data_IF_765026113158
#
_entry.id   IF_765026113158
#
_cell.length_a   1.000
_cell.length_b   1.000
_cell.length_c   1.000
_cell.angle_alpha   90.00
_cell.angle_beta   90.00
_cell.angle_gamma   90.00
#
_symmetry.space_group_name_H-M   'P 1'
#
loop_
_entity.id
_entity.type
_entity.pdbx_description
1 polymer ?
#
# COMPACT_ATOMS: atom_id res chain seq x y z
N UNK A 1 12.33 -1.53 -7.47
CA UNK A 1 10.79 -0.87 -7.19
C UNK A 1 10.19 -2.80 -6.24
N UNK A 2 11.10 -3.45 -6.36
CA UNK A 2 10.88 -4.92 -6.03
C UNK A 2 10.72 -4.66 -4.36
N UNK A 3 10.63 -3.97 -3.43
CA UNK A 3 10.54 -3.22 -2.14
C UNK A 3 9.10 -2.78 -1.72
N UNK A 4 8.43 -2.31 -2.70
CA UNK A 4 7.33 -1.43 -2.86
C UNK A 4 6.02 -2.48 -2.77
N UNK A 5 6.19 -3.96 -3.63
CA UNK A 5 5.04 -4.73 -4.00
C UNK A 5 5.06 -5.63 -2.59
N UNK A 6 6.52 -5.98 -2.31
CA UNK A 6 6.18 -6.75 -1.10
C UNK A 6 5.96 -6.01 0.34
N UNK A 7 6.37 -4.77 0.59
CA UNK A 7 5.39 -4.03 1.64
C UNK A 7 4.22 -3.76 1.30
N UNK A 8 3.51 -3.40 0.26
CA UNK A 8 2.27 -3.29 0.00
C UNK A 8 1.20 -4.79 0.04
N UNK A 9 1.78 -5.83 0.00
CA UNK A 9 1.34 -7.22 0.18
C UNK A 9 1.82 -7.18 1.69
N UNK A 10 2.23 -7.14 2.41
CA UNK A 10 2.88 -7.50 3.34
C UNK A 10 1.60 -7.05 4.61
N UNK A 11 1.46 -4.88 3.92
CA UNK A 11 0.57 -4.70 4.82
C UNK A 11 -1.08 -5.21 4.75
N UNK A 12 -1.24 -5.77 2.91
CA UNK A 12 -2.73 -6.08 2.71
C UNK A 12 -2.84 -7.28 3.60
N UNK A 13 -1.75 -8.18 3.81
CA UNK A 13 -2.13 -9.49 4.12
C UNK A 13 -1.89 -9.43 5.97
N UNK A 14 -1.25 -8.85 6.47
CA UNK A 14 -1.47 -8.04 7.59
C UNK A 14 -2.79 -7.68 8.42
N UNK A 15 -3.38 -6.70 7.27
CA UNK A 15 -5.01 -6.33 7.40
C UNK A 15 -5.57 -7.76 7.09
N UNK A 16 -5.76 -8.35 6.58
CA UNK A 16 -6.52 -9.46 5.85
C UNK A 16 -6.23 -10.47 7.56
N UNK A 17 -5.57 -10.75 8.08
CA UNK A 17 -5.03 -11.48 9.22
C UNK A 17 -5.73 -11.52 10.48
N UNK A 18 -5.79 -9.25 10.74
CA UNK A 18 -6.53 -9.05 11.80
C UNK A 18 -5.73 -7.71 11.92
N UNK A 19 -6.05 -6.59 13.02
CA UNK A 19 -5.56 -5.38 12.89
C UNK A 19 -4.38 -4.88 13.02
N UNK A 20 -3.98 -3.97 12.52
CA UNK A 20 -2.34 -3.67 12.73
C UNK A 20 -2.13 -3.01 13.88
N UNK A 21 -1.56 -2.89 14.10
CA UNK A 21 -0.62 -2.15 15.41
C UNK A 21 0.01 -1.25 14.72
N UNK A 22 0.12 -0.23 15.85
CA UNK A 22 0.00 1.64 15.20
C UNK A 22 1.73 1.69 14.68
N UNK A 23 2.41 0.85 14.49
CA UNK A 23 3.48 1.16 14.11
C UNK A 23 3.79 0.38 12.57
N UNK A 24 2.86 -0.67 12.05
CA UNK A 24 2.53 -1.10 10.91
C UNK A 24 1.16 0.50 10.42
N UNK A 25 0.40 0.42 11.14
CA UNK A 25 -0.32 1.87 10.37
C UNK A 25 0.17 2.38 9.61
N UNK A 26 1.30 3.22 10.31
CA UNK A 26 2.44 4.38 9.94
C UNK A 26 2.83 4.06 9.11
N UNK A 27 3.21 2.85 9.27
CA UNK A 27 3.85 1.86 7.76
C UNK A 27 3.30 2.26 6.54
N UNK A 28 1.99 1.24 6.31
CA UNK A 28 1.28 1.92 5.31
C UNK A 28 0.77 3.60 5.17
N UNK A 29 0.66 4.38 6.10
CA UNK A 29 0.63 5.35 5.84
C UNK A 29 1.54 6.13 4.87
N UNK A 30 3.18 5.73 4.97
CA UNK A 30 3.77 6.33 4.41
C UNK A 30 4.45 5.66 3.05
N UNK A 31 3.82 4.01 2.84
CA UNK A 31 4.05 3.77 1.75
C UNK A 31 3.10 4.58 0.76
N UNK A 32 1.59 5.40 0.83
CA UNK A 32 0.73 5.42 0.37
C UNK A 32 1.64 6.73 -0.34
N UNK A 33 2.03 7.39 0.81
CA UNK A 33 3.21 8.51 -0.25
C UNK A 33 3.79 8.60 -0.53
N UNK A 34 4.49 7.45 -0.62
CA UNK A 34 5.52 6.85 -1.85
C UNK A 34 4.91 6.44 -2.81
N UNK A 35 4.06 6.07 -2.94
CA UNK A 35 3.41 5.78 -4.10
C UNK A 35 2.87 7.01 -4.76
N UNK A 36 2.54 8.32 -4.36
CA UNK A 36 2.07 9.23 -4.93
C UNK A 36 3.30 10.12 -5.64
N UNK A 37 4.78 10.00 -5.15
CA UNK A 37 5.94 10.60 -5.78
C UNK A 37 6.29 9.89 -6.68
N UNK A 38 6.19 8.33 -6.52
CA UNK A 38 6.93 7.47 -7.51
C UNK A 38 5.94 7.23 -8.86
N UNK A 39 4.43 6.91 -8.53
CA UNK A 39 3.82 6.66 -9.96
C UNK A 39 3.96 7.78 -10.61
N UNK A 40 4.23 9.02 -10.63
CA UNK A 40 3.81 10.21 -11.67
C UNK A 40 5.99 10.26 -12.41
N UNK A 41 6.82 9.13 -12.06
CA UNK A 41 8.19 8.94 -12.15
C UNK A 41 8.09 7.99 -12.56
N UNK A 42 7.48 7.05 -13.02
CA UNK A 42 7.54 6.11 -13.74
C UNK A 42 7.22 6.19 -15.55
N UNK A 43 8.20 6.40 -16.34
CA UNK A 43 8.12 6.55 -17.74
C UNK A 43 7.42 5.14 -18.03
N UNK A 44 7.62 3.95 -17.57
CA UNK A 44 7.09 2.86 -18.64
C UNK A 44 5.95 2.07 -18.35
N UNK A 45 5.02 2.15 -19.34
CA UNK A 45 3.85 2.21 -19.21
C UNK A 45 3.35 0.70 -18.27
N UNK A 46 4.24 -0.79 -18.65
CA UNK A 46 3.67 -1.61 -17.79
C UNK A 46 3.80 -1.31 -16.42
N UNK A 47 4.83 -0.83 -15.67
CA UNK A 47 5.23 -0.56 -14.61
C UNK A 47 4.42 0.42 -14.19
N UNK A 48 3.83 1.72 -14.56
CA UNK A 48 2.78 2.08 -14.06
C UNK A 48 2.03 1.47 -13.70
N UNK A 49 1.26 0.44 -14.88
CA UNK A 49 0.19 -0.08 -14.65
C UNK A 49 0.08 -1.24 -13.34
N UNK A 50 1.36 -2.04 -13.41
CA UNK A 50 1.23 -3.12 -12.49
C UNK A 50 1.82 -1.63 -10.91
N UNK A 51 2.48 -1.01 -10.97
CA UNK A 51 2.44 -0.41 -9.69
C UNK A 51 1.24 0.46 -8.94
N UNK A 52 0.39 0.81 -10.07
CA UNK A 52 -1.10 1.35 -10.10
C UNK A 52 -1.78 0.37 -9.11
N UNK A 53 -2.13 -0.83 -9.81
CA UNK A 53 -2.64 -2.44 -8.97
C UNK A 53 -2.04 -2.03 -7.46
N UNK A 54 -0.81 -2.11 -7.19
CA UNK A 54 -0.02 -2.76 -6.26
C UNK A 54 -0.73 -1.32 -4.91
N UNK A 55 -0.84 -0.01 -5.27
CA UNK A 55 -1.27 1.17 -4.76
C UNK A 55 -2.70 1.05 -4.61
N UNK A 56 -3.42 0.63 -5.09
CA UNK A 56 -4.85 0.10 -5.46
C UNK A 56 -5.35 -1.29 -4.06
N UNK A 57 -4.24 -1.69 -3.52
CA UNK A 57 -3.98 -3.13 -2.53
C UNK A 57 -3.88 -2.59 -1.64
N UNK A 58 -2.68 -1.67 -1.47
CA UNK A 58 -2.56 -0.71 -0.48
C UNK A 58 -3.37 -0.03 0.44
N UNK A 59 -4.31 0.59 -0.84
CA UNK A 59 -5.67 1.75 -0.51
C UNK A 59 -6.39 1.04 0.18
N UNK A 60 -6.90 -0.43 -0.55
CA UNK A 60 -7.85 -1.03 0.10
C UNK A 60 -7.11 -1.38 1.43
N UNK A 61 -6.18 -1.92 1.60
CA UNK A 61 -5.69 -2.27 3.10
C UNK A 61 -5.68 -0.98 4.53
N UNK A 62 -5.84 0.58 3.73
CA UNK A 62 -6.04 1.57 4.21
C UNK A 62 -7.29 1.43 4.94
N UNK A 63 -8.19 1.62 4.10
CA UNK A 63 -9.84 1.47 4.30
C UNK A 63 -10.17 0.30 5.00
N UNK A 64 -9.71 -1.08 4.95
CA UNK A 64 -10.20 -1.92 5.85
C UNK A 64 -9.63 -1.35 7.46
N UNK A 65 -8.48 -0.57 7.56
CA UNK A 65 -8.37 -0.42 8.83
C UNK A 65 -9.08 0.61 9.33
N UNK A 66 -9.56 1.51 8.46
CA UNK A 66 -9.85 2.64 9.36
C UNK A 66 -11.48 2.38 9.17
N UNK A 67 -12.07 1.62 8.73
CA UNK A 67 -13.45 0.68 8.73
C UNK A 67 -13.47 0.37 10.11
N UNK A 68 -12.14 -0.50 10.54
CA UNK A 68 -12.14 -1.05 12.04
C UNK A 68 -12.06 0.03 12.90
N UNK A 69 -11.57 0.66 13.36
CA UNK A 69 -11.47 2.20 14.00
C UNK A 69 -12.49 2.41 14.52
N UNK A 70 -13.54 2.61 12.97
CA UNK A 70 -15.22 2.86 13.76
C UNK A 70 -15.90 2.34 14.64
#
# INVERSE_FOLDING_TARGET
MVMLDADAFGYALGVVKGPLNEQRRAGLTRLMTVFERVLPAIDDEYATRYYTHVRDMAAMAAEIEVQRDM
#
